data_IF_865161686045
#
_entry.id   IF_865161686045
#
_cell.length_a   1.000
_cell.length_b   1.000
_cell.length_c   1.000
_cell.angle_alpha   90.00
_cell.angle_beta   90.00
_cell.angle_gamma   90.00
#
_symmetry.space_group_name_H-M   'P 1'
#
loop_
_entity.id
_entity.type
_entity.pdbx_description
1 polymer ?
#
# COMPACT_ATOMS: atom_id res chain seq x y z
N UNK A 1 -14.28 -7.13 -1.81
CA UNK A 1 -13.76 -6.22 -2.49
C UNK A 1 -12.50 -5.92 -1.99
N UNK A 2 -11.57 -5.21 -2.66
CA UNK A 2 -9.96 -4.71 -2.41
C UNK A 2 -10.70 -3.37 -2.38
N UNK A 3 -10.14 -2.37 -1.43
CA UNK A 3 -10.34 -0.98 -1.51
C UNK A 3 -9.54 -0.69 -2.59
N UNK A 4 -9.90 0.83 -3.22
CA UNK A 4 -9.09 1.21 -4.49
C UNK A 4 -8.26 1.87 -4.03
N UNK A 5 -7.80 2.39 -2.79
CA UNK A 5 -6.92 3.06 -2.23
C UNK A 5 -5.81 2.68 -1.15
N UNK A 6 -4.61 3.04 -1.24
CA UNK A 6 -3.47 2.68 -0.22
C UNK A 6 -3.00 3.88 0.35
N UNK A 7 -3.10 3.99 1.96
CA UNK A 7 -2.24 4.93 2.77
C UNK A 7 -1.07 4.41 2.74
N UNK A 8 0.47 5.15 2.89
CA UNK A 8 1.41 4.95 3.33
C UNK A 8 1.57 6.40 4.05
N UNK A 9 2.40 6.09 5.57
CA UNK A 9 3.41 6.83 5.70
C UNK A 9 4.81 6.73 5.28
N UNK A 10 5.56 8.13 4.97
CA UNK A 10 7.50 7.91 4.61
C UNK A 10 7.99 7.27 5.93
N UNK A 11 7.74 7.94 7.16
CA UNK A 11 8.04 6.94 8.43
C UNK A 11 7.47 6.74 8.82
N UNK A 12 6.94 5.45 8.74
CA UNK A 12 6.36 4.37 10.24
C UNK A 12 7.04 4.09 10.78
N UNK A 13 6.33 4.20 11.88
CA UNK A 13 6.68 3.86 13.35
C UNK A 13 7.26 2.57 13.29
N UNK A 14 8.32 1.78 14.06
CA UNK A 14 8.86 0.36 14.08
C UNK A 14 7.58 -0.32 14.76
N UNK A 15 7.27 -1.62 14.31
CA UNK A 15 5.75 -2.46 14.49
C UNK A 15 6.25 -2.60 15.96
N UNK A 16 5.07 -2.45 16.49
CA UNK A 16 4.50 -2.17 17.96
C UNK A 16 4.78 -1.21 18.92
N UNK A 17 5.49 0.27 18.71
CA UNK A 17 6.01 1.23 18.72
C UNK A 17 4.96 2.14 18.69
N UNK A 18 4.43 3.13 19.85
CA UNK A 18 3.85 4.53 19.18
C UNK A 18 4.56 5.30 18.55
N UNK A 19 4.09 5.94 17.88
CA UNK A 19 5.02 7.24 16.86
C UNK A 19 4.68 8.31 17.59
N UNK A 20 6.04 8.93 18.34
CA UNK A 20 5.67 10.14 19.11
C UNK A 20 6.23 11.61 18.52
N UNK A 21 5.43 12.47 18.08
CA UNK A 21 5.51 13.49 17.40
C UNK A 21 5.99 14.44 18.19
N UNK A 22 7.34 15.13 18.33
CA UNK A 22 7.14 16.60 18.50
C UNK A 22 6.58 17.53 18.28
N UNK A 23 6.18 18.68 18.74
CA UNK A 23 5.10 19.89 18.03
C UNK A 23 6.20 20.36 17.02
N UNK A 24 5.31 20.44 15.61
CA UNK A 24 6.09 21.00 14.39
C UNK A 24 6.66 19.93 13.45
N UNK A 25 6.81 18.96 14.38
CA UNK A 25 7.12 17.72 13.23
C UNK A 25 6.13 17.89 12.17
N UNK A 26 7.10 17.60 10.78
CA UNK A 26 5.99 17.34 9.64
C UNK A 26 6.29 16.06 9.86
N UNK A 27 4.92 15.21 8.88
CA UNK A 27 4.80 14.40 8.75
C UNK A 27 4.03 13.94 7.63
N UNK A 28 4.61 13.24 6.24
CA UNK A 28 4.63 12.98 5.02
C UNK A 28 3.27 11.71 5.05
N UNK A 29 2.26 11.98 4.62
CA UNK A 29 1.41 10.64 4.10
C UNK A 29 0.79 10.52 2.67
N UNK A 30 1.29 9.56 1.86
CA UNK A 30 0.57 9.34 0.83
C UNK A 30 -0.58 8.49 0.51
N UNK A 31 -1.52 8.55 -0.37
CA UNK A 31 -2.21 7.47 -1.08
C UNK A 31 -2.02 7.87 -2.66
N UNK A 32 -1.84 6.08 -2.62
CA UNK A 32 -2.47 5.71 -4.23
C UNK A 32 -3.90 5.77 -4.24
N UNK A 33 -4.46 6.76 -4.48
CA UNK A 33 -6.11 6.30 -5.31
C UNK A 33 -6.28 5.60 -6.62
N UNK A 34 -7.15 4.86 -6.91
CA UNK A 34 -7.51 3.95 -8.13
C UNK A 34 -8.98 4.10 -8.63
N UNK A 35 -8.69 4.69 -9.80
CA UNK A 35 -10.08 5.34 -10.88
C UNK A 35 -11.05 6.47 -9.76
N UNK A 36 -12.42 5.32 -9.21
CA UNK A 36 -13.36 6.50 -9.22
C UNK A 36 -12.84 7.21 -7.97
N UNK A 37 -11.82 6.42 -6.93
CA UNK A 37 -11.59 7.08 -5.78
C UNK A 37 -10.68 8.22 -5.93
N UNK A 38 -10.49 8.58 -7.69
CA UNK A 38 -9.97 10.30 -7.79
C UNK A 38 -11.03 11.38 -7.52
N UNK A 39 -11.79 10.88 -7.88
CA UNK A 39 -13.14 11.96 -7.60
C UNK A 39 -13.24 11.80 -5.99
N UNK A 40 -12.54 11.35 -5.01
CA UNK A 40 -12.98 11.10 -3.59
C UNK A 40 -11.88 12.41 -3.21
N UNK A 41 -11.33 12.84 -3.95
CA UNK A 41 -10.27 13.96 -3.56
C UNK A 41 -10.58 15.21 -2.64
N UNK A 42 -11.29 15.56 -3.14
CA UNK A 42 -12.35 16.81 -2.34
C UNK A 42 -12.47 16.54 -0.69
N UNK A 43 -13.74 15.42 -0.89
CA UNK A 43 -13.67 14.69 0.40
C UNK A 43 -12.72 14.43 1.24
N UNK A 44 -11.25 13.58 0.58
CA UNK A 44 -10.58 13.39 1.40
C UNK A 44 -9.52 14.45 2.06
N UNK A 45 -9.52 15.64 1.63
CA UNK A 45 -9.03 16.97 1.72
C UNK A 45 -10.26 17.92 2.91
N UNK A 46 -11.17 17.65 2.63
CA UNK A 46 -12.26 18.42 3.70
C UNK A 46 -12.30 16.69 5.14
N UNK A 47 -11.91 15.72 5.22
CA UNK A 47 -11.82 14.91 6.14
C UNK A 47 -10.06 15.07 6.64
N UNK A 48 -8.96 16.10 6.11
CA UNK A 48 -7.62 15.65 6.56
C UNK A 48 -7.99 17.03 7.10
N UNK A 49 -8.60 17.89 7.39
CA UNK A 49 -8.74 19.14 7.91
C UNK A 49 -9.92 18.95 8.77
N UNK A 50 -10.77 18.33 8.71
CA UNK A 50 -11.83 17.83 9.93
C UNK A 50 -10.55 16.95 11.33
N UNK A 51 -10.11 15.71 10.70
CA UNK A 51 -9.12 15.31 11.38
C UNK A 51 -8.63 16.31 12.19
N UNK A 52 -7.34 17.52 11.22
CA UNK A 52 -6.09 17.63 11.91
C UNK A 52 -7.24 19.02 13.16
N UNK A 53 -8.03 19.50 12.32
CA UNK A 53 -9.10 19.76 14.19
C UNK A 53 -9.29 19.07 15.00
N UNK A 54 -10.02 17.93 14.67
CA UNK A 54 -10.60 16.78 15.87
C UNK A 54 -9.28 16.63 16.80
N UNK A 55 -7.91 16.64 16.43
CA UNK A 55 -6.72 16.42 16.46
C UNK A 55 -6.49 14.89 16.36
N UNK A 56 -5.41 14.26 16.46
CA UNK A 56 -4.77 13.00 16.17
C UNK A 56 -4.36 12.47 17.02
N UNK A 57 -4.15 11.14 17.35
CA UNK A 57 -3.37 9.82 18.47
C UNK A 57 -3.88 9.79 19.98
N UNK A 58 -3.40 9.50 21.15
CA UNK A 58 -3.89 9.54 21.79
C UNK A 58 -4.00 10.99 22.53
N UNK A 59 -5.09 10.54 23.70
CA UNK A 59 -5.23 12.10 24.59
C UNK A 59 -4.06 11.57 25.41
N UNK A 60 -3.95 13.09 25.42
CA UNK A 60 -2.47 13.71 26.61
C UNK A 60 -2.85 14.25 27.62
N UNK A 61 -2.30 14.28 28.66
CA UNK A 61 -2.45 15.20 29.71
C UNK A 61 -1.72 16.35 29.41
N UNK A 62 -2.71 17.79 29.59
CA UNK A 62 -1.61 19.04 29.40
C UNK A 62 -1.97 19.90 30.32
N UNK A 63 -0.79 20.61 30.42
CA UNK A 63 -1.08 21.85 31.38
C UNK A 63 -2.03 22.06 31.81
N UNK A 64 -2.43 22.24 32.99
CA UNK A 64 -4.54 22.31 33.28
C UNK A 64 -4.81 20.96 33.60
N UNK A 65 -4.80 19.63 33.37
CA UNK A 65 -5.48 18.96 33.55
C UNK A 65 -6.37 17.94 32.64
N UNK A 66 -6.76 18.67 31.73
CA UNK A 66 -7.78 18.50 30.70
C UNK A 66 -7.05 17.58 29.45
N UNK A 67 -7.28 16.26 29.03
CA UNK A 67 -6.56 15.43 28.21
C UNK A 67 -6.82 15.67 26.35
N UNK A 68 -6.69 16.31 25.92
CA UNK A 68 -6.40 16.56 24.82
C UNK A 68 -5.01 15.94 23.71
N UNK A 69 -5.86 15.57 22.09
CA UNK A 69 -5.01 15.02 21.30
C UNK A 69 -4.18 16.09 20.43
N UNK A 70 -3.13 15.69 19.80
CA UNK A 70 -2.17 16.34 19.08
C UNK A 70 -3.25 17.17 17.96
N UNK A 71 -2.75 18.43 17.59
CA UNK A 71 -3.77 19.04 16.87
C UNK A 71 -2.65 18.65 15.03
N UNK A 72 -3.34 18.48 14.48
CA UNK A 72 -2.76 18.32 13.16
C UNK A 72 -3.22 19.69 12.30
N UNK A 73 -1.95 19.92 11.53
CA UNK A 73 -2.79 21.09 10.61
C UNK A 73 -1.68 20.35 9.08
N UNK A 74 -2.73 20.69 8.29
CA UNK A 74 -2.39 20.18 6.64
C UNK A 74 -1.51 21.16 6.38
N UNK A 75 -0.65 21.13 5.77
CA UNK A 75 0.49 22.13 5.20
C UNK A 75 0.89 22.42 3.99
N UNK A 76 0.19 20.94 3.08
CA UNK A 76 0.71 20.97 1.61
C UNK A 76 -0.49 19.76 1.33
N UNK A 77 -0.34 19.56 0.01
CA UNK A 77 -0.93 18.49 -0.39
C UNK A 77 -0.38 18.82 -1.88
N UNK A 78 -0.16 17.76 -2.88
CA UNK A 78 0.14 17.46 -4.35
C UNK A 78 -0.51 15.94 -5.09
N UNK A 79 -0.53 16.44 -6.14
CA UNK A 79 -1.03 14.88 -6.93
C UNK A 79 0.34 14.89 -7.53
N UNK A 80 0.78 13.54 -6.91
CA UNK A 80 1.68 12.99 -8.52
C UNK A 80 1.02 11.85 -9.52
N UNK A 81 1.72 11.89 -10.64
CA UNK A 81 0.67 11.22 -11.85
C UNK A 81 2.09 11.15 -12.77
N UNK A 82 2.21 10.07 -13.05
CA UNK A 82 3.64 9.48 -13.78
C UNK A 82 4.75 10.13 -13.66
N UNK A 83 5.00 11.02 -12.38
CA UNK A 83 5.78 11.90 -12.21
C UNK A 83 5.89 13.13 -12.41
N UNK A 84 4.67 13.49 -12.78
CA UNK A 84 4.33 14.93 -12.93
C UNK A 84 3.76 15.18 -11.61
N UNK A 85 4.04 16.40 -10.78
CA UNK A 85 3.50 16.59 -9.59
C UNK A 85 2.90 18.11 -9.51
N UNK A 86 1.19 17.80 -9.24
CA UNK A 86 0.50 18.84 -9.35
C UNK A 86 0.09 19.96 -8.17
N UNK A 87 0.11 20.64 -7.85
CA UNK A 87 0.03 21.01 -6.36
C UNK A 87 -1.74 21.58 -6.30
N UNK A 88 -2.01 20.42 -4.81
CA UNK A 88 -3.08 20.67 -4.81
C UNK A 88 -3.75 21.71 -3.35
N UNK A 89 -3.05 21.92 -2.94
CA UNK A 89 -3.38 22.96 -1.47
C UNK A 89 -1.44 22.97 -1.07
N UNK A 90 -1.15 24.97 -1.21
CA UNK A 90 0.11 25.46 -0.80
C UNK A 90 0.16 25.99 0.28
N UNK A 91 -0.98 25.25 1.56
CA UNK A 91 -0.94 25.77 3.55
C UNK A 91 -1.90 26.62 3.55
N UNK A 92 -2.86 27.27 2.56
CA UNK A 92 -3.84 28.38 2.13
C UNK A 92 -4.63 28.45 1.43
N UNK A 93 -4.52 28.16 -0.01
CA UNK A 93 -5.85 28.10 -0.97
C UNK A 93 -5.35 26.53 -1.45
N UNK A 94 -6.93 25.66 -1.62
CA UNK A 94 -6.76 24.41 -2.94
C UNK A 94 -6.79 25.36 -3.78
N UNK A 95 -6.15 24.29 -4.78
CA UNK A 95 -6.04 24.46 -6.16
C UNK A 95 -6.71 22.75 -7.28
N UNK A 96 -7.95 23.07 -6.52
CA UNK A 96 -8.41 21.35 -7.39
C UNK A 96 -8.16 21.21 -8.23
N UNK A 97 -8.36 20.52 -8.91
CA UNK A 97 -8.49 20.97 -10.91
C UNK A 97 -9.92 19.94 -10.88
N UNK A 98 -10.65 20.74 -12.27
CA UNK A 98 -11.82 21.03 -11.86
C UNK A 98 -12.25 19.12 -12.38
N UNK A 99 -11.64 18.36 -12.90
CA UNK A 99 -11.80 17.19 -13.04
C UNK A 99 -10.25 16.95 -13.23
N UNK A 100 -9.80 15.65 -12.33
CA UNK A 100 -8.84 14.46 -12.33
C UNK A 100 -9.64 13.99 -13.94
N UNK A 101 -8.98 14.99 -15.28
CA UNK A 101 -9.38 14.20 -16.72
C UNK A 101 -8.43 12.76 -16.82
N UNK A 102 -9.26 11.67 -17.51
CA UNK A 102 -8.10 10.55 -17.85
C UNK A 102 -7.19 10.83 -19.16
N UNK A 103 -7.09 11.95 -19.47
CA UNK A 103 -6.08 12.54 -19.98
C UNK A 103 -4.57 12.81 -19.40
N UNK A 104 -4.86 13.63 -18.33
CA UNK A 104 -3.73 13.74 -17.31
C UNK A 104 -2.98 12.26 -17.15
N UNK A 105 -3.69 11.01 -17.51
CA UNK A 105 -3.33 9.77 -16.80
C UNK A 105 -2.18 9.31 -17.66
N UNK A 106 -3.35 9.48 -19.37
CA UNK A 106 -2.91 8.90 -20.59
C UNK A 106 -1.47 10.32 -21.22
N UNK A 107 -1.57 10.91 -20.76
CA UNK A 107 -0.33 12.05 -20.39
C UNK A 107 1.01 11.53 -20.09
N UNK A 108 0.82 10.74 -18.44
CA UNK A 108 1.70 10.72 -17.58
C UNK A 108 1.79 9.56 -18.22
N UNK A 109 1.13 8.23 -18.49
CA UNK A 109 1.29 7.23 -18.89
C UNK A 109 2.35 6.87 -20.21
N UNK A 110 2.31 7.98 -20.92
CA UNK A 110 2.77 8.33 -22.22
C UNK A 110 4.37 9.02 -22.00
N UNK A 111 4.40 9.67 -20.65
CA UNK A 111 5.58 10.30 -20.41
C UNK A 111 6.30 9.11 -19.35
N UNK A 112 5.77 8.16 -19.24
CA UNK A 112 6.84 6.70 -17.91
C UNK A 112 8.10 6.52 -19.23
N UNK A 113 8.94 6.59 -18.60
CA UNK A 113 10.35 6.34 -18.97
C UNK A 113 10.38 5.04 -19.51
N UNK A 114 11.28 4.62 -20.65
CA UNK A 114 10.48 2.89 -20.95
C UNK A 114 11.26 1.92 -19.80
N UNK A 115 10.12 1.53 -19.15
CA UNK A 115 10.83 0.28 -18.29
C UNK A 115 11.93 -0.24 -18.04
N UNK A 116 12.85 -0.08 -17.64
CA UNK A 116 14.39 -0.76 -18.14
C UNK A 116 14.27 -2.29 -17.99
N UNK A 117 14.14 -3.00 -19.27
CA UNK A 117 14.44 -4.64 -19.41
C UNK A 117 14.50 -4.68 -17.54
N UNK A 118 13.01 -6.15 -17.19
CA UNK A 118 13.26 -6.24 -16.35
C UNK A 118 14.43 -7.46 -15.67
N UNK A 119 15.34 -7.16 -14.65
CA UNK A 119 16.69 -7.15 -14.16
C UNK A 119 16.24 -8.97 -14.40
N UNK A 120 17.33 -9.51 -14.99
CA UNK A 120 17.51 -11.11 -14.65
C UNK A 120 17.56 -11.53 -13.84
N UNK A 121 17.75 -10.95 -12.96
CA UNK A 121 18.62 -11.28 -11.01
C UNK A 121 17.61 -11.99 -10.80
N UNK A 122 17.66 -12.64 -9.35
CA UNK A 122 16.53 -12.90 -8.06
C UNK A 122 16.00 -11.88 -7.42
N UNK A 123 14.66 -11.65 -7.38
CA UNK A 123 14.14 -10.63 -6.44
C UNK A 123 13.93 -10.53 -5.11
N UNK A 124 14.55 -9.59 -5.23
CA UNK A 124 14.73 -9.22 -3.35
C UNK A 124 13.38 -8.02 -3.12
N UNK A 125 12.72 -8.61 -1.89
CA UNK A 125 11.41 -7.84 -1.24
C UNK A 125 11.60 -8.00 -0.01
N UNK A 126 11.93 -6.64 0.42
CA UNK A 126 11.69 -5.94 1.73
C UNK A 126 10.07 -5.97 2.27
N UNK A 127 9.94 -6.00 3.38
CA UNK A 127 8.99 -5.94 3.69
C UNK A 127 9.04 -4.90 4.82
N UNK A 128 8.14 -3.70 4.53
CA UNK A 128 8.28 -2.64 4.88
C UNK A 128 7.53 -2.02 5.84
N UNK A 129 6.43 -3.06 6.16
CA UNK A 129 5.12 -2.93 7.16
C UNK A 129 4.59 -3.85 6.91
N UNK A 130 3.63 -4.51 7.86
CA UNK A 130 3.75 -5.98 8.62
C UNK A 130 2.69 -6.32 7.45
N UNK A 131 2.96 -7.64 6.36
CA UNK A 131 2.18 -7.98 5.60
C UNK A 131 1.66 -9.51 6.22
N UNK A 132 0.41 -9.28 5.94
CA UNK A 132 -0.67 -10.13 6.68
C UNK A 132 -1.38 -10.82 5.77
N UNK A 133 -0.75 -11.99 5.35
CA UNK A 133 -0.99 -13.09 4.10
C UNK A 133 -2.49 -13.84 4.54
N UNK A 134 -3.35 -14.53 4.06
CA UNK A 134 -3.98 -15.88 4.21
C UNK A 134 -4.06 -16.42 3.09
N UNK A 135 -3.60 -17.69 3.71
CA UNK A 135 -3.56 -18.82 2.34
C UNK A 135 -4.55 -19.50 3.46
N UNK A 136 -5.12 -20.90 2.45
CA UNK A 136 -5.89 -22.19 2.72
C UNK A 136 -6.78 -21.46 4.63
N UNK A 137 -7.08 -20.59 4.15
CA UNK A 137 -8.65 -20.09 5.02
C UNK A 137 -7.19 -19.79 6.55
N UNK A 138 -6.65 -19.86 6.88
CA UNK A 138 -5.45 -19.47 7.88
C UNK A 138 -4.24 -18.33 7.29
N UNK A 139 -3.90 -17.69 8.81
CA UNK A 139 -2.56 -16.81 8.08
C UNK A 139 -1.61 -17.14 8.56
N UNK A 140 -0.78 -16.77 7.57
CA UNK A 140 0.07 -17.18 6.76
C UNK A 140 1.69 -16.59 8.22
N UNK A 141 2.01 -17.23 9.07
CA UNK A 141 3.36 -17.25 9.56
C UNK A 141 4.59 -16.89 9.10
N UNK A 142 5.72 -17.00 9.76
CA UNK A 142 7.19 -17.07 9.17
C UNK A 142 7.85 -18.46 8.68
N UNK A 143 7.09 -19.33 9.41
CA UNK A 143 7.55 -20.64 8.89
C UNK A 143 6.29 -21.59 7.79
N UNK A 144 4.97 -21.01 7.56
CA UNK A 144 4.30 -21.03 6.58
C UNK A 144 4.48 -20.50 5.17
N UNK A 145 5.36 -19.27 5.45
CA UNK A 145 5.70 -18.36 4.34
C UNK A 145 6.36 -19.41 2.73
N UNK A 146 5.25 -19.72 1.71
CA UNK A 146 5.38 -20.12 0.62
C UNK A 146 5.23 -19.43 -0.59
N UNK A 147 6.04 -19.85 -1.93
CA UNK A 147 5.32 -19.62 -3.47
C UNK A 147 3.86 -19.13 -3.17
N UNK A 148 3.40 -20.61 -3.03
CA UNK A 148 1.34 -20.21 -3.24
C UNK A 148 1.02 -19.30 -2.60
N UNK A 149 1.43 -18.98 -1.16
CA UNK A 149 0.89 -17.75 -0.61
C UNK A 149 0.48 -16.56 -0.66
N UNK A 150 2.53 -16.41 -1.02
CA UNK A 150 2.58 -15.15 -1.97
C UNK A 150 2.01 -14.97 -3.16
N UNK A 151 1.90 -16.10 -4.11
CA UNK A 151 1.07 -15.85 -5.67
C UNK A 151 -0.13 -16.00 -5.54
N UNK A 152 -1.19 -16.67 -4.53
CA UNK A 152 -2.67 -16.34 -4.18
C UNK A 152 -2.51 -14.86 -3.39
N UNK A 153 -1.73 -14.51 -2.50
CA UNK A 153 -2.06 -12.76 -2.27
C UNK A 153 -1.64 -11.60 -3.39
N UNK A 154 -0.83 -11.74 -3.84
CA UNK A 154 -0.32 -11.15 -5.61
C UNK A 154 -1.77 -10.75 -6.47
N UNK A 155 -2.04 -12.91 -6.44
CA UNK A 155 -2.92 -12.66 -8.19
C UNK A 155 -4.32 -11.66 -7.34
N UNK A 156 -4.88 -12.12 -6.49
CA UNK A 156 -6.12 -11.74 -5.28
C UNK A 156 -6.17 -10.20 -5.67
N UNK A 157 -4.91 -9.35 -5.04
CA UNK A 157 -4.39 -7.91 -4.54
C UNK A 157 -4.42 -7.50 -6.27
N UNK A 158 -3.96 -7.91 -7.03
CA UNK A 158 -3.70 -7.24 -8.83
C UNK A 158 -5.03 -7.49 -9.67
N UNK A 159 -5.18 -8.85 -9.98
CA UNK A 159 -6.48 -8.96 -10.61
C UNK A 159 -7.65 -8.49 -9.82
N UNK A 160 -7.76 -8.81 -8.25
CA UNK A 160 -9.18 -7.99 -7.88
C UNK A 160 -8.87 -6.89 -8.07
N UNK A 161 -8.08 -5.65 -8.29
CA UNK A 161 -8.15 -4.76 -8.17
C UNK A 161 -8.67 -4.07 -9.70
N UNK A 162 -8.19 -4.93 -10.34
CA UNK A 162 -8.39 -5.02 -12.00
C UNK A 162 -9.99 -5.57 -12.24
N UNK A 163 -10.57 -6.35 -12.18
CA UNK A 163 -11.73 -6.66 -12.36
C UNK A 163 -12.56 -5.75 -11.23
N UNK A 164 -12.28 -5.28 -10.36
CA UNK A 164 -13.51 -4.57 -9.29
C UNK A 164 -13.36 -2.87 -9.86
N UNK A 165 -12.26 -2.38 -10.49
CA UNK A 165 -12.36 -0.88 -10.85
C UNK A 165 -11.60 -0.20 -12.65
N UNK A 166 -11.08 -1.81 -12.96
CA UNK A 166 -10.61 -1.08 -14.39
C UNK A 166 -12.34 -0.49 -15.39
N UNK A 167 -11.74 0.52 -15.67
CA UNK A 167 -12.84 0.72 -17.41
C UNK A 167 -13.73 -0.18 -17.77
N UNK A 168 -12.83 -1.31 -18.73
CA UNK A 168 -12.41 -2.29 -19.20
C UNK A 168 -12.06 -3.71 -18.52
N UNK A 169 -13.34 -4.32 -17.60
CA UNK A 169 -12.81 -5.36 -16.51
C UNK A 169 -12.12 -6.21 -17.83
N UNK A 170 -11.32 -7.24 -17.32
CA UNK A 170 -10.41 -8.30 -17.85
C UNK A 170 -12.30 -9.93 -17.91
N UNK A 171 -11.88 -10.19 -19.26
CA UNK A 171 -13.02 -11.12 -19.11
C UNK A 171 -13.05 -12.49 -18.38
N UNK A 172 -13.86 -13.22 -17.59
CA UNK A 172 -13.65 -14.42 -16.83
C UNK A 172 -12.67 -15.28 -17.45
N UNK A 173 -12.52 -15.65 -18.82
CA UNK A 173 -11.55 -16.40 -19.51
C UNK A 173 -10.29 -16.01 -19.27
N UNK A 174 -10.16 -14.31 -19.53
CA UNK A 174 -8.49 -14.45 -19.34
C UNK A 174 -8.35 -13.72 -17.62
N UNK A 175 -9.06 -13.68 -16.87
CA UNK A 175 -8.70 -13.92 -15.85
C UNK A 175 -8.79 -15.64 -15.29
N UNK A 176 -9.29 -16.43 -15.53
CA UNK A 176 -8.68 -17.74 -15.42
C UNK A 176 -7.27 -18.27 -16.02
N UNK A 177 -7.09 -17.77 -16.97
CA UNK A 177 -5.84 -17.77 -17.91
C UNK A 177 -4.70 -17.02 -17.10
N UNK A 178 -4.90 -16.14 -16.59
CA UNK A 178 -4.20 -15.43 -15.56
C UNK A 178 -4.03 -16.14 -13.77
N UNK A 179 -4.76 -16.78 -13.89
CA UNK A 179 -4.80 -17.63 -12.47
C UNK A 179 -3.64 -18.77 -12.90
N UNK A 180 -4.02 -19.47 -14.01
CA UNK A 180 -3.39 -20.66 -14.39
C UNK A 180 -1.62 -20.26 -14.23
N UNK A 181 -1.65 -19.25 -15.09
CA UNK A 181 -0.21 -18.80 -15.30
C UNK A 181 0.71 -18.47 -14.06
N UNK A 182 -0.01 -17.71 -12.87
CA UNK A 182 0.08 -17.57 -11.63
C UNK A 182 0.97 -18.66 -10.83
N UNK A 183 -0.04 -20.39 -11.02
CA UNK A 183 0.51 -21.21 -10.98
C UNK A 183 1.82 -21.76 -11.31
N UNK A 184 1.61 -21.72 -12.58
CA UNK A 184 2.79 -22.25 -13.32
C UNK A 184 4.06 -21.29 -12.99
N UNK A 185 3.85 -20.44 -12.71
CA UNK A 185 4.88 -18.93 -12.05
C UNK A 185 5.51 -19.76 -11.00
N UNK A 186 4.34 -20.06 -10.06
CA UNK A 186 4.81 -20.87 -8.81
C UNK A 186 5.36 -21.42 -8.61
N UNK A 187 4.99 -22.57 -9.52
CA UNK A 187 5.44 -23.51 -9.78
C UNK A 187 7.12 -23.95 -9.98
N UNK A 188 7.41 -22.98 -10.93
CA UNK A 188 8.79 -22.33 -11.52
C UNK A 188 9.65 -21.18 -10.25
N UNK A 189 8.78 -20.94 -9.09
CA UNK A 189 9.71 -20.17 -8.26
C UNK A 189 10.43 -20.66 -7.07
N UNK A 190 11.53 -20.70 -6.81
CA UNK A 190 12.08 -20.79 -5.20
C UNK A 190 11.71 -19.60 -4.41
N UNK A 191 11.48 -19.56 -3.20
CA UNK A 191 11.31 -18.86 -2.23
C UNK A 191 12.82 -18.89 -1.46
N UNK A 192 13.41 -17.78 -0.79
CA UNK A 192 14.69 -18.01 0.07
C UNK A 192 13.63 -16.55 1.32
N UNK A 193 13.54 -17.30 2.49
CA UNK A 193 12.88 -16.26 3.18
C UNK A 193 13.38 -16.21 5.07
N UNK A 194 14.96 -16.49 5.14
CA UNK A 194 15.37 -17.16 6.30
C UNK A 194 15.27 -15.87 8.07
N UNK A 195 15.24 -14.78 7.24
CA UNK A 195 14.54 -13.65 8.34
C UNK A 195 13.66 -13.12 8.30
N UNK A 196 12.36 -13.92 7.84
CA UNK A 196 11.08 -13.16 8.26
C UNK A 196 10.88 -13.77 10.20
N UNK A 197 10.33 -12.87 10.05
CA UNK A 197 10.14 -12.43 11.61
C UNK A 197 8.61 -11.74 11.56
N UNK A 198 7.90 -12.13 13.05
CA UNK A 198 6.11 -11.54 13.00
C UNK A 198 6.06 -10.89 14.29
N UNK A 199 5.69 -9.66 13.26
CA UNK A 199 5.71 -8.08 14.21
C UNK A 199 4.38 -7.93 14.73
N UNK A 200 4.22 -8.11 15.84
CA UNK A 200 2.88 -7.80 16.99
C UNK A 200 2.55 -6.60 16.61
N UNK A 201 1.44 -6.28 16.60
CA UNK A 201 0.93 -4.86 16.28
C UNK A 201 -0.92 -4.83 16.80
N UNK A 202 -1.89 -3.90 17.10
CA UNK A 202 -2.94 -3.47 17.32
C UNK A 202 -3.48 -2.37 17.22
N UNK A 203 -4.53 -2.42 16.51
CA UNK A 203 -5.35 -1.11 16.20
C UNK A 203 -6.79 -0.85 17.24
N UNK A 204 -6.97 -0.08 18.23
CA UNK A 204 -8.24 -0.27 18.72
C UNK A 204 -8.99 0.72 17.32
N UNK A 205 -10.44 0.33 17.34
CA UNK A 205 -11.63 1.05 16.70
C UNK A 205 -12.82 1.40 17.76
N UNK A 206 -12.77 2.61 17.98
CA UNK A 206 -13.88 3.31 18.81
C UNK A 206 -15.04 2.55 18.30
N UNK A 207 -15.09 3.04 17.25
CA UNK A 207 -16.64 2.71 16.19
C UNK A 207 -17.01 1.50 16.77
N UNK A 208 -16.09 0.27 16.97
CA UNK A 208 -16.75 -1.34 17.21
C UNK A 208 -15.74 -1.83 18.49
N UNK A 209 -15.51 -0.38 19.08
CA UNK A 209 -15.17 -1.31 20.58
C UNK A 209 -13.91 -1.76 20.83
N UNK A 210 -13.44 -2.37 19.99
CA UNK A 210 -12.59 -3.40 19.83
C UNK A 210 -11.33 -2.98 19.52
N UNK A 211 -10.41 -4.25 19.52
CA UNK A 211 -8.86 -4.27 18.43
C UNK A 211 -9.06 -5.04 17.50
N UNK A 212 -8.30 -4.38 17.00
CA UNK A 212 -7.68 -5.28 15.80
C UNK A 212 -6.50 -5.46 15.43
N UNK A 213 -6.15 -6.67 14.84
CA UNK A 213 -4.60 -6.89 15.03
C UNK A 213 -4.66 -6.32 13.62
N UNK A 214 -2.87 -5.70 13.57
CA UNK A 214 -2.38 -5.18 12.57
C UNK A 214 -1.13 -5.69 12.52
N UNK A 215 -0.83 -7.10 13.49
CA UNK A 215 0.18 -7.84 13.41
C UNK A 215 0.37 -8.39 11.76
N UNK A 216 1.83 -9.08 11.56
CA UNK A 216 2.27 -9.70 10.10
C UNK A 216 3.63 -9.98 9.97
N UNK A 217 3.94 -10.25 8.93
CA UNK A 217 5.37 -10.84 8.47
C UNK A 217 6.57 -9.74 8.32
N UNK A 218 7.66 -8.93 8.40
CA UNK A 218 8.11 -8.19 8.53
C UNK A 218 9.70 -9.53 8.14
N UNK A 219 10.44 -8.19 7.36
CA UNK A 219 11.90 -9.06 6.61
C UNK A 219 11.89 -9.16 5.69
N UNK A 220 12.86 -9.55 5.09
CA UNK A 220 13.49 -9.76 3.34
C UNK A 220 12.79 -10.81 3.39
N UNK A 221 12.44 -11.46 1.75
CA UNK A 221 12.43 -12.69 1.05
C UNK A 221 13.13 -12.59 -0.34
N UNK A 222 13.21 -13.67 -0.74
CA UNK A 222 14.20 -13.20 -2.46
C UNK A 222 13.61 -14.25 -2.82
N UNK A 223 12.79 -14.10 -4.19
CA UNK A 223 12.02 -15.15 -5.20
C UNK A 223 13.18 -15.26 -6.16
N UNK A 224 13.66 -16.65 -6.79
CA UNK A 224 14.03 -16.82 -8.10
C UNK A 224 13.52 -17.90 -8.98
N UNK A 225 13.94 -18.30 -10.23
CA UNK A 225 13.67 -19.40 -10.94
C UNK A 225 14.26 -19.40 -12.28
N UNK A 226 13.94 -19.82 -12.85
CA UNK A 226 15.08 -19.52 -14.39
C UNK A 226 14.41 -18.38 -14.91
N UNK A 227 15.63 -17.69 -16.02
CA UNK A 227 15.51 -16.38 -16.57
C UNK A 227 14.18 -15.66 -16.97
N UNK A 228 12.99 -16.70 -17.42
CA UNK A 228 11.20 -15.91 -18.16
C UNK A 228 10.89 -15.81 -16.65
N UNK A 229 11.04 -16.75 -15.24
CA UNK A 229 10.36 -15.94 -14.51
C UNK A 229 10.88 -15.05 -13.50
N UNK A 230 11.74 -14.48 -13.29
CA UNK A 230 12.51 -13.31 -12.66
C UNK A 230 11.96 -12.23 -13.34
N UNK A 231 12.14 -11.78 -14.23
CA UNK A 231 11.13 -10.04 -14.97
C UNK A 231 9.96 -10.63 -14.91
N UNK A 232 9.03 -11.58 -14.38
CA UNK A 232 7.69 -11.67 -14.16
C UNK A 232 7.61 -11.30 -12.70
N UNK A 233 8.69 -11.67 -12.30
CA UNK A 233 8.55 -11.34 -10.40
C UNK A 233 8.52 -9.71 -9.82
N UNK A 234 9.78 -9.18 -10.84
CA UNK A 234 9.98 -7.88 -10.87
C UNK A 234 8.88 -6.89 -11.14
N UNK A 235 8.22 -7.52 -12.12
CA UNK A 235 7.20 -7.13 -12.81
C UNK A 235 6.07 -6.58 -11.49
N UNK A 236 5.79 -7.53 -11.16
CA UNK A 236 4.37 -8.03 -9.85
C UNK A 236 4.91 -7.21 -8.63
N UNK A 237 6.09 -7.47 -8.37
CA UNK A 237 6.67 -6.69 -6.99
C UNK A 237 6.79 -5.39 -6.96
N UNK A 238 6.87 -4.79 -8.30
CA UNK A 238 6.69 -3.30 -8.51
C UNK A 238 5.50 -2.69 -8.30
N UNK A 239 4.67 -3.71 -9.16
CA UNK A 239 3.19 -3.39 -8.62
C UNK A 239 2.69 -2.94 -7.50
N UNK A 240 2.90 -4.47 -6.73
CA UNK A 240 2.78 -4.70 -5.46
C UNK A 240 3.68 -3.61 -4.63
N UNK A 241 4.63 -2.55 -4.56
CA UNK A 241 5.40 -2.03 -4.07
C UNK A 241 4.06 -0.57 -4.02
N UNK A 242 3.69 -0.31 -5.20
CA UNK A 242 2.20 1.14 -5.27
C UNK A 242 1.27 0.40 -4.51
N UNK A 243 0.67 -1.04 -4.73
CA UNK A 243 -0.47 -1.66 -4.28
C UNK A 243 -0.75 -1.78 -2.88
N UNK A 244 0.44 -2.22 -2.40
CA UNK A 244 0.55 -3.19 -1.30
C UNK A 244 0.39 -4.51 -1.33
N UNK A 245 0.71 -5.79 -0.74
CA UNK A 245 -0.06 -6.57 -0.59
C UNK A 245 -0.76 -7.53 0.66
N UNK A 246 -1.50 -8.08 0.31
CA UNK A 246 -2.08 -8.86 1.85
C UNK A 246 -3.47 -8.05 2.27
N UNK A 247 -3.69 -8.39 3.47
CA UNK A 247 -5.23 -7.31 3.91
C UNK A 247 -4.66 -6.19 4.43
N UNK A 248 -5.18 -5.62 4.60
CA UNK A 248 -5.30 -4.21 5.56
C UNK A 248 -4.43 -3.24 4.85
N UNK A 249 -4.30 -3.02 3.61
CA UNK A 249 -3.79 -2.40 2.42
C UNK A 249 -4.41 -0.80 2.60
N UNK A 250 -5.23 -0.59 2.92
CA UNK A 250 -5.99 1.03 3.10
C UNK A 250 -5.69 1.41 4.49
N UNK A 251 -5.01 0.39 5.12
CA UNK A 251 -4.23 0.55 6.71
C UNK A 251 -2.77 1.04 6.96
N UNK A 252 -2.18 0.75 5.33
CA UNK A 252 -0.70 0.72 4.82
C UNK A 252 -0.08 -0.28 5.24
N UNK A 253 -0.45 -1.81 5.48
CA UNK A 253 0.15 -2.71 6.05
C UNK A 253 0.20 -3.42 4.48
N UNK A 254 1.17 -4.16 4.82
CA UNK A 254 1.61 -4.80 3.37
C UNK A 254 2.31 -3.99 1.83
N UNK A 255 3.37 -3.19 2.80
CA UNK A 255 4.34 -1.65 2.41
C UNK A 255 5.57 -3.15 1.87
N UNK A 256 5.88 -3.20 0.29
CA UNK A 256 6.83 -4.07 0.12
C UNK A 256 8.01 -2.66 -1.04
N UNK A 257 8.79 -3.56 -0.38
CA UNK A 257 10.26 -2.59 -1.66
C UNK A 257 11.25 -4.00 -2.59
N UNK A 258 11.18 -3.16 -3.44
CA UNK A 258 11.80 -4.25 -4.45
C UNK A 258 13.63 -3.78 -4.70
N UNK A 259 14.52 -4.68 -4.41
CA UNK A 259 15.75 -3.82 -4.43
C UNK A 259 16.22 -4.66 -5.80
N UNK A 260 16.67 -3.75 -6.54
CA UNK A 260 17.46 -3.71 -7.74
C UNK A 260 18.56 -4.39 -7.01
#
# INVERSE_FOLDING_TARGET
VPHPFVMRMHTPPEPGEPLVLSPNTRVQVDMVLIEDALEAIPSLTAAFDALGAQGLGKKTEQLGGARRRGRVQLAEAALDVGGVSLQLYDGTQWSLPPRCDTHLFEQAAALQPNVPAAPNEPVTVQLRTPLRLKHARQIVRPNDMSVPALCAATYRRLVGLAVCYSPTPPAASAVQDLLDAFFALGDATTLNAPALTWATGGRYSHRQGRRHPTSGLMGLLTLDGPPPVRPVWHRFMRHAQALHLGKKTALGLGRVVVSS
#
